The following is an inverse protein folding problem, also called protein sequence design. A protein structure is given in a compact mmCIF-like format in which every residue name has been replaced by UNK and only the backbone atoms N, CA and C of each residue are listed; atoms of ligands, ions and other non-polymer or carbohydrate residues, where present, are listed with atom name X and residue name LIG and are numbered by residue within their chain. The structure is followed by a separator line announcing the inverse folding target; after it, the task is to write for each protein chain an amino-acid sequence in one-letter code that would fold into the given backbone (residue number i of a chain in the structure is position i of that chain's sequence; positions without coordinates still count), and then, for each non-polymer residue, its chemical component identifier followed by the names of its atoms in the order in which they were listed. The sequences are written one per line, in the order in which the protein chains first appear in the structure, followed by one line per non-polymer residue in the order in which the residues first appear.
data_IF_876024121847
#
_entry.id   IF_876024121847
#
_cell.length_a   1.000
_cell.length_b   1.000
_cell.length_c   1.000
_cell.angle_alpha   90.00
_cell.angle_beta   90.00
_cell.angle_gamma   90.00
#
_symmetry.space_group_name_H-M   'P 1'
#
loop_
_entity.id
_entity.type
_entity.pdbx_description
1 polymer ?
#
# COMPACT_ATOMS: atom_id res chain seq x y z
N UNK A 1 19.32 -33.22 17.30
CA UNK A 1 18.76 -33.49 16.33
C UNK A 1 17.59 -32.57 16.44
N UNK A 2 17.80 -31.45 15.65
CA UNK A 2 16.72 -30.53 15.59
C UNK A 2 15.79 -30.69 14.27
N UNK A 3 14.74 -30.34 14.42
CA UNK A 3 14.06 -30.46 13.33
C UNK A 3 13.35 -29.10 12.94
N UNK A 4 13.99 -29.09 11.64
CA UNK A 4 13.85 -28.22 10.40
C UNK A 4 12.20 -27.79 10.15
N UNK A 5 11.39 -26.78 11.02
CA UNK A 5 10.54 -26.55 10.62
C UNK A 5 10.15 -25.01 10.13
N UNK A 6 10.04 -25.32 8.51
CA UNK A 6 10.24 -24.93 7.28
C UNK A 6 8.97 -23.53 7.87
N UNK A 7 9.51 -22.13 8.03
CA UNK A 7 8.69 -21.44 7.85
C UNK A 7 8.37 -21.03 6.75
N UNK A 8 6.61 -21.09 6.49
CA UNK A 8 6.45 -20.73 5.32
C UNK A 8 6.17 -19.31 5.11
N UNK A 9 6.42 -17.84 4.63
CA UNK A 9 6.02 -17.12 4.27
C UNK A 9 5.09 -16.76 3.24
N UNK A 10 3.67 -16.82 3.48
CA UNK A 10 2.95 -16.39 2.37
C UNK A 10 2.94 -14.69 1.96
N UNK A 11 2.95 -14.35 1.06
CA UNK A 11 3.85 -13.29 0.46
C UNK A 11 2.47 -13.00 -0.75
N UNK A 12 1.56 -11.93 -0.18
CA UNK A 12 0.57 -11.71 -1.21
C UNK A 12 0.86 -10.29 -2.07
N UNK A 13 1.11 -10.43 -3.09
CA UNK A 13 1.81 -9.30 -3.46
C UNK A 13 0.92 -8.59 -4.89
N UNK A 14 -0.51 -7.82 -4.58
CA UNK A 14 -1.18 -7.06 -5.28
C UNK A 14 -0.71 -6.33 -5.84
N UNK A 15 -0.43 -6.35 -7.11
CA UNK A 15 0.35 -5.08 -7.92
C UNK A 15 -1.16 -4.38 -8.71
N UNK A 16 -1.48 -3.42 -8.31
CA UNK A 16 -2.16 -2.12 -9.77
C UNK A 16 -1.14 -1.60 -10.55
N UNK A 17 -1.03 -1.91 -11.63
CA UNK A 17 -0.61 -1.30 -12.49
C UNK A 17 -1.02 -0.01 -12.86
N UNK A 18 -0.86 1.06 -12.49
CA UNK A 18 -0.99 2.36 -13.38
C UNK A 18 -1.05 2.54 -14.69
N UNK A 19 -2.26 2.31 -15.75
CA UNK A 19 -1.25 2.81 -17.22
C UNK A 19 -1.42 4.21 -17.64
N UNK A 20 0.22 4.31 -18.02
CA UNK A 20 0.10 5.62 -18.69
C UNK A 20 -0.64 5.03 -20.50
N UNK A 21 -1.91 6.13 -20.76
CA UNK A 21 -2.60 5.80 -22.00
C UNK A 21 -1.80 6.34 -23.07
N UNK A 22 -1.39 4.99 -23.52
CA UNK A 22 -0.21 5.08 -25.23
C UNK A 22 -1.21 4.10 -25.61
N UNK A 23 -1.62 5.37 -26.83
CA UNK A 23 -2.67 4.42 -28.01
C UNK A 23 -1.71 3.40 -28.76
N UNK A 24 -1.20 2.39 -28.66
CA UNK A 24 -0.51 1.85 -29.65
C UNK A 24 -1.65 0.55 -29.73
N UNK A 25 -2.01 -0.22 -30.88
CA UNK A 25 -3.30 -1.20 -30.96
C UNK A 25 -3.28 -2.54 -29.89
N UNK A 26 -3.97 -2.56 -29.01
CA UNK A 26 -3.70 -3.89 -28.10
C UNK A 26 -3.97 -5.08 -28.82
N UNK A 27 -2.67 -6.40 -28.96
CA UNK A 27 -3.27 -7.46 -28.94
C UNK A 27 -3.60 -7.59 -27.49
N UNK A 28 -4.40 -8.33 -27.61
CA UNK A 28 -5.18 -8.78 -26.50
C UNK A 28 -3.43 -9.45 -25.69
N UNK A 29 -2.85 -9.34 -24.19
CA UNK A 29 -2.64 -10.05 -23.79
C UNK A 29 -2.88 -11.71 -23.34
N UNK A 30 -2.15 -12.38 -24.10
CA UNK A 30 -2.35 -13.60 -23.87
C UNK A 30 -2.84 -13.93 -22.29
N UNK A 31 -3.20 -14.89 -21.80
CA UNK A 31 -3.85 -15.16 -20.59
C UNK A 31 -2.01 -15.54 -20.09
N UNK A 32 -1.69 -14.74 -18.61
CA UNK A 32 -0.58 -15.10 -17.90
C UNK A 32 -0.13 -16.67 -17.56
N UNK A 33 0.72 -17.13 -17.94
CA UNK A 33 0.70 -18.76 -18.10
C UNK A 33 2.06 -18.77 -16.21
N UNK A 34 1.70 -19.72 -16.03
CA UNK A 34 2.12 -20.28 -14.34
C UNK A 34 3.75 -20.00 -15.11
N UNK A 35 4.35 -20.14 -15.75
CA UNK A 35 5.95 -20.16 -16.07
C UNK A 35 6.28 -18.66 -15.82
N UNK A 36 5.62 -17.71 -16.83
CA UNK A 36 5.72 -16.49 -16.96
C UNK A 36 5.71 -15.91 -15.56
N UNK A 37 4.78 -15.96 -15.01
CA UNK A 37 4.17 -15.47 -14.04
C UNK A 37 5.46 -15.75 -12.60
N UNK A 38 5.71 -17.00 -12.55
CA UNK A 38 7.18 -17.37 -11.96
C UNK A 38 8.54 -16.91 -12.45
N UNK A 39 9.27 -16.54 -13.82
CA UNK A 39 9.72 -16.15 -13.66
C UNK A 39 9.63 -14.28 -13.82
N UNK A 40 8.93 -14.04 -14.26
CA UNK A 40 8.88 -12.52 -13.80
C UNK A 40 8.59 -12.13 -12.03
N UNK A 41 8.32 -12.96 -11.11
CA UNK A 41 8.38 -13.06 -9.99
C UNK A 41 9.38 -12.92 -9.65
N UNK A 42 10.43 -14.07 -10.31
CA UNK A 42 11.96 -13.85 -9.81
C UNK A 42 13.14 -13.04 -10.37
N UNK A 43 12.67 -12.25 -11.03
CA UNK A 43 13.38 -10.99 -12.06
C UNK A 43 12.40 -9.82 -11.40
N UNK A 44 11.82 -9.50 -10.43
CA UNK A 44 10.86 -8.40 -10.16
C UNK A 44 12.46 -7.53 -10.07
N UNK A 45 11.81 -5.75 -10.26
CA UNK A 45 13.21 -5.39 -10.27
C UNK A 45 13.75 -4.65 -8.45
N UNK A 46 15.15 -5.40 -8.54
CA UNK A 46 15.61 -5.06 -7.00
C UNK A 46 15.64 -6.86 -6.83
N UNK A 47 14.63 -7.48 -6.91
CA UNK A 47 15.01 -9.00 -6.37
C UNK A 47 15.71 -9.80 -7.59
N UNK A 48 16.64 -10.67 -7.87
CA UNK A 48 17.14 -11.55 -8.29
C UNK A 48 17.38 -13.19 -7.80
N UNK A 49 15.91 -13.47 -7.35
CA UNK A 49 15.48 -14.71 -6.75
C UNK A 49 16.01 -16.23 -7.72
N UNK A 50 16.18 -17.35 -7.26
CA UNK A 50 16.57 -18.59 -8.42
C UNK A 50 15.48 -18.87 -8.52
N UNK A 51 14.62 -19.46 -10.06
CA UNK A 51 13.41 -19.53 -10.60
C UNK A 51 13.08 -20.74 -9.85
N UNK A 52 13.57 -21.73 -9.30
CA UNK A 52 13.12 -22.79 -8.33
C UNK A 52 13.01 -22.01 -7.00
N UNK A 53 13.41 -20.85 -6.37
CA UNK A 53 13.07 -20.44 -4.99
C UNK A 53 10.93 -19.92 -5.32
N UNK A 54 10.54 -19.89 -6.51
CA UNK A 54 9.23 -19.32 -6.60
C UNK A 54 8.91 -20.79 -7.10
N UNK A 55 7.82 -20.82 -6.63
CA UNK A 55 6.27 -21.70 -7.04
C UNK A 55 4.89 -21.10 -6.86
N UNK A 56 4.72 -20.93 -8.44
CA UNK A 56 3.53 -20.29 -8.59
C UNK A 56 2.08 -21.38 -7.92
N UNK A 57 1.65 -21.09 -7.32
CA UNK A 57 -0.24 -22.39 -6.82
C UNK A 57 -1.13 -21.98 -7.80
N UNK A 58 -1.42 -20.55 -8.04
CA UNK A 58 -2.54 -20.60 -9.23
C UNK A 58 -2.32 -19.02 -9.62
N UNK A 59 -2.49 -18.69 -11.12
CA UNK A 59 -2.97 -17.79 -11.94
C UNK A 59 -4.40 -17.50 -11.87
N UNK A 60 -4.61 -16.24 -11.68
CA UNK A 60 -6.22 -15.91 -12.18
C UNK A 60 -6.27 -14.71 -13.02
N UNK A 61 -6.51 -14.70 -14.27
CA UNK A 61 -6.65 -13.78 -15.42
C UNK A 61 -8.04 -13.02 -15.43
N UNK A 62 -8.47 -11.22 -15.17
CA UNK A 62 -9.24 -10.73 -15.48
C UNK A 62 -9.03 -9.32 -16.62
N UNK A 63 -9.33 -10.01 -18.20
CA UNK A 63 -9.07 -8.11 -19.17
C UNK A 63 -7.58 -8.67 -18.92
N UNK A 64 -7.33 -7.35 -18.92
CA UNK A 64 -5.61 -6.65 -18.81
C UNK A 64 -4.98 -7.44 -17.51
N UNK A 65 -5.57 -8.01 -16.30
CA UNK A 65 -4.74 -8.05 -15.33
C UNK A 65 -4.67 -9.27 -14.79
N UNK A 66 -4.03 -9.87 -14.07
CA UNK A 66 -3.78 -11.07 -13.49
C UNK A 66 -3.15 -11.52 -12.15
N UNK A 67 -3.96 -12.34 -11.27
CA UNK A 67 -3.48 -12.33 -9.60
C UNK A 67 -2.75 -13.75 -9.63
N UNK A 68 -1.81 -14.04 -9.43
CA UNK A 68 -0.46 -14.89 -9.14
C UNK A 68 -0.71 -14.74 -7.50
N UNK A 69 -1.35 -16.08 -6.97
CA UNK A 69 -0.57 -16.59 -5.70
C UNK A 69 0.64 -17.85 -5.90
N UNK A 70 1.66 -17.13 -5.50
CA UNK A 70 3.01 -17.58 -4.99
C UNK A 70 3.31 -18.03 -3.93
N UNK A 71 3.89 -19.40 -3.84
CA UNK A 71 4.79 -19.87 -2.45
C UNK A 71 6.65 -18.58 -3.15
N UNK A 72 7.27 -18.40 -2.30
CA UNK A 72 8.54 -17.70 -2.14
C UNK A 72 9.33 -18.18 -1.18
N UNK A 73 10.44 -18.65 -1.28
CA UNK A 73 11.52 -19.27 -0.67
C UNK A 73 12.60 -18.61 -0.36
N UNK A 74 12.57 -17.88 0.62
CA UNK A 74 13.54 -16.99 1.05
C UNK A 74 14.71 -17.04 2.39
N UNK A 75 15.35 -16.20 2.81
CA UNK A 75 15.92 -16.72 3.97
C UNK A 75 16.14 -15.16 5.07
N UNK A 76 15.75 -15.55 6.69
CA UNK A 76 16.41 -13.74 6.79
C UNK A 76 17.29 -14.32 8.03
N UNK A 77 18.00 -13.61 8.32
CA UNK A 77 19.40 -13.15 9.34
C UNK A 77 18.78 -12.73 10.67
N UNK A 78 18.99 -13.06 11.38
CA UNK A 78 18.33 -12.87 13.02
C UNK A 78 19.74 -12.44 14.01
N UNK A 79 19.76 -11.40 14.59
CA UNK A 79 20.76 -11.19 15.64
C UNK A 79 20.30 -11.23 17.06
N UNK A 80 20.73 -11.76 17.57
CA UNK A 80 19.93 -11.35 19.74
C UNK A 80 20.88 -10.11 20.16
N UNK A 81 19.78 -9.27 20.58
CA UNK A 81 20.09 -8.11 21.33
C UNK A 81 18.78 -7.64 22.58
N UNK A 82 19.70 -7.71 23.85
CA UNK A 82 19.41 -8.07 24.70
C UNK A 82 18.05 -8.92 25.58
N UNK A 83 19.02 -10.47 24.73
CA UNK A 83 18.26 -11.51 24.87
C UNK A 83 17.04 -11.91 24.24
N UNK A 84 16.76 -10.79 23.34
CA UNK A 84 15.51 -11.27 22.47
C UNK A 84 15.97 -10.87 20.70
N UNK A 85 15.57 -11.74 20.10
CA UNK A 85 15.78 -12.27 18.61
C UNK A 85 15.05 -11.43 17.59
N UNK A 86 15.31 -10.32 16.65
CA UNK A 86 15.32 -10.17 15.70
C UNK A 86 15.45 -10.01 14.45
N UNK A 87 14.68 -10.07 13.38
CA UNK A 87 15.11 -10.18 12.02
C UNK A 87 15.87 -8.77 11.11
N UNK A 88 17.35 -8.74 11.07
CA UNK A 88 17.96 -7.77 10.72
C UNK A 88 17.62 -7.77 9.51
N UNK A 89 18.21 -8.80 8.15
CA UNK A 89 18.21 -9.16 7.08
C UNK A 89 17.30 -9.81 6.17
N UNK A 90 16.93 -9.66 5.24
CA UNK A 90 16.41 -10.94 4.16
C UNK A 90 17.07 -10.92 3.24
N UNK A 91 16.82 -11.96 2.79
CA UNK A 91 17.48 -12.58 1.30
C UNK A 91 16.86 -12.14 0.09
N UNK A 92 17.08 -11.09 -0.90
CA UNK A 92 16.19 -10.61 -1.81
C UNK A 92 17.09 -11.24 -3.20
N UNK A 93 18.33 -12.16 -3.15
CA UNK A 93 19.01 -12.89 -4.06
C UNK A 93 19.63 -13.56 -3.80
N UNK A 94 20.26 -14.41 -4.57
CA UNK A 94 21.49 -15.85 -4.33
C UNK A 94 22.48 -15.50 -3.30
N UNK A 95 22.98 -13.85 -3.53
CA UNK A 95 24.13 -13.42 -2.47
C UNK A 95 23.36 -12.37 -1.54
N UNK A 96 22.58 -11.70 -2.36
CA UNK A 96 22.20 -10.20 -1.69
C UNK A 96 21.63 -10.09 -0.06
N UNK A 97 21.36 -9.46 0.50
CA UNK A 97 21.11 -9.66 2.01
C UNK A 97 20.33 -7.87 1.95
N UNK A 98 19.77 -7.57 2.29
CA UNK A 98 18.85 -5.99 2.50
C UNK A 98 18.29 -6.11 4.01
N UNK A 99 18.81 -4.44 4.48
CA UNK A 99 18.37 -4.37 6.38
C UNK A 99 17.31 -4.51 6.08
N UNK A 100 16.47 -5.23 7.36
CA UNK A 100 15.08 -5.07 6.95
C UNK A 100 14.24 -3.73 7.54
N UNK A 101 15.00 -3.16 8.50
CA UNK A 101 14.62 -2.37 8.96
C UNK A 101 14.57 -0.90 7.84
N UNK A 102 15.90 -0.55 6.92
CA UNK A 102 15.56 0.17 5.59
C UNK A 102 15.06 -0.33 5.02
N UNK A 103 14.46 -1.39 4.65
CA UNK A 103 13.36 -1.90 3.76
C UNK A 103 12.00 -0.99 4.46
N UNK A 104 12.35 -1.35 5.65
CA UNK A 104 10.45 -0.53 6.13
C UNK A 104 10.65 0.61 5.77
N UNK A 105 11.32 1.43 6.31
CA UNK A 105 11.55 2.80 6.07
C UNK A 105 11.48 3.13 4.96
N UNK A 106 12.05 2.74 3.99
CA UNK A 106 11.29 3.07 2.87
C UNK A 106 10.12 2.90 2.17
N UNK A 107 9.25 1.64 2.35
CA UNK A 107 8.42 1.45 2.49
C UNK A 107 7.23 2.47 2.98
N UNK A 108 7.90 2.84 4.46
CA UNK A 108 7.19 3.79 5.46
C UNK A 108 7.19 5.13 4.48
N UNK A 109 8.09 5.63 4.21
CA UNK A 109 8.42 6.95 3.45
C UNK A 109 7.67 6.84 1.94
N UNK A 110 7.47 5.93 1.43
CA UNK A 110 6.53 5.95 0.33
C UNK A 110 5.28 6.10 0.13
N UNK A 111 4.84 5.35 1.34
CA UNK A 111 3.39 5.42 2.18
C UNK A 111 2.58 6.81 2.37
N UNK A 112 4.10 7.03 3.26
CA UNK A 112 3.41 8.69 3.98
C UNK A 112 3.25 9.76 2.78
N UNK A 113 4.44 9.65 1.88
CA UNK A 113 4.09 10.34 0.16
C UNK A 113 2.94 10.11 -0.18
N UNK A 114 2.24 9.00 -0.30
CA UNK A 114 0.89 8.58 -0.86
C UNK A 114 -0.20 9.40 -0.36
N UNK A 115 -0.13 8.96 1.18
CA UNK A 115 -1.20 9.30 1.73
C UNK A 115 -1.37 10.94 2.11
N UNK A 116 -0.30 11.65 2.17
CA UNK A 116 -0.22 12.80 1.61
C UNK A 116 -0.53 13.66 1.00
N UNK A 117 -0.55 13.08 -0.58
CA UNK A 117 -1.16 13.16 -1.83
C UNK A 117 -2.89 13.13 -1.59
N UNK A 118 -2.95 11.87 -0.97
CA UNK A 118 -4.26 11.55 -1.08
C UNK A 118 -4.94 12.67 -0.06
N UNK A 119 -4.74 13.21 1.06
CA UNK A 119 -4.99 14.19 2.38
C UNK A 119 -5.02 15.55 1.33
N UNK A 120 -4.25 15.93 0.58
CA UNK A 120 -4.74 16.89 0.03
C UNK A 120 -5.74 16.97 -1.38
N UNK A 121 -5.84 15.22 -1.69
CA UNK A 121 -7.14 15.12 -3.05
C UNK A 121 -8.38 15.35 -2.07
N UNK A 122 -8.28 14.94 -1.04
CA UNK A 122 -9.55 14.98 -0.65
C UNK A 122 -9.83 16.43 0.28
N UNK A 123 -9.11 17.38 1.06
CA UNK A 123 -8.70 19.05 1.17
C UNK A 123 -9.24 19.59 0.06
N UNK A 124 -8.84 19.61 -1.31
CA UNK A 124 -9.34 19.99 -2.59
C UNK A 124 -10.67 19.98 -2.74
N UNK A 125 -11.11 18.55 -2.65
CA UNK A 125 -12.33 18.31 -2.88
C UNK A 125 -13.72 18.83 -1.87
N UNK A 126 -13.20 18.98 -0.61
CA UNK A 126 -13.95 19.73 0.51
C UNK A 126 -14.24 21.30 0.37
N UNK A 127 -12.46 21.94 0.04
CA UNK A 127 -12.66 23.26 -0.50
C UNK A 127 -13.73 23.36 -1.57
N UNK A 128 -13.50 22.67 -2.33
CA UNK A 128 -15.21 22.92 -3.53
C UNK A 128 -16.08 22.27 -3.15
N UNK A 129 -16.20 21.85 -2.30
CA UNK A 129 -17.89 21.25 -1.22
C UNK A 129 -17.77 22.51 -0.86
N UNK A 130 -17.19 23.36 0.03
CA UNK A 130 -17.32 24.45 0.63
C UNK A 130 -17.67 25.29 0.36
N UNK A 131 -17.03 26.07 -1.21
CA UNK A 131 -17.26 26.82 -2.23
C UNK A 131 -18.87 27.09 -2.64
N UNK A 132 -19.43 25.70 -2.92
CA UNK A 132 -20.33 25.72 -3.13
C UNK A 132 -22.06 26.00 -2.45
N UNK A 133 -21.60 25.06 -0.98
CA UNK A 133 -22.37 24.93 0.08
C UNK A 133 -22.25 26.04 0.84
N UNK A 134 -21.41 26.70 0.51
CA UNK A 134 -21.36 27.54 2.06
C UNK A 134 -20.76 26.73 3.33
N UNK A 135 -20.56 25.82 3.44
CA UNK A 135 -19.84 25.09 4.64
C UNK A 135 -18.97 24.16 4.53
N UNK A 136 -18.03 23.41 5.40
CA UNK A 136 -17.90 21.91 5.12
C UNK A 136 -18.52 20.76 5.37
N UNK A 137 -18.10 19.83 5.28
CA UNK A 137 -19.03 18.93 5.91
C UNK A 137 -19.49 18.53 7.86
N UNK A 138 -20.24 18.81 8.01
CA UNK A 138 -20.48 19.02 9.42
C UNK A 138 -20.44 17.28 9.89
N UNK A 139 -19.37 16.37 10.18
CA UNK A 139 -19.13 15.28 10.36
C UNK A 139 -17.83 14.20 11.30
N UNK A 140 -18.27 13.12 12.27
CA UNK A 140 -17.18 13.03 12.55
C UNK A 140 -16.42 11.63 12.24
N UNK A 141 -16.97 11.53 10.73
CA UNK A 141 -17.14 10.24 10.03
C UNK A 141 -16.87 10.09 8.85
N UNK A 142 -15.04 9.61 8.36
CA UNK A 142 -14.11 9.76 7.30
C UNK A 142 -15.04 8.78 6.19
N UNK A 143 -15.83 7.71 6.56
CA UNK A 143 -16.87 6.93 5.47
C UNK A 143 -18.12 8.22 5.30
N UNK A 144 -18.19 8.71 5.71
CA UNK A 144 -19.35 9.41 6.02
C UNK A 144 -19.11 11.14 4.80
N UNK A 145 -18.00 11.43 4.99
CA UNK A 145 -17.32 12.34 4.32
C UNK A 145 -17.32 12.65 2.97
N UNK A 146 -16.77 10.55 2.74
CA UNK A 146 -16.31 10.42 1.37
C UNK A 146 -17.94 10.16 0.38
N UNK A 147 -19.12 10.11 0.82
CA UNK A 147 -19.93 9.45 0.18
C UNK A 147 -20.64 10.86 0.29
N UNK A 148 -20.48 12.27 1.22
CA UNK A 148 -20.62 13.66 0.38
C UNK A 148 -19.92 14.08 -0.71
N UNK A 149 -18.85 13.57 -0.81
CA UNK A 149 -17.76 14.15 -1.72
C UNK A 149 -17.86 13.95 -3.24
N UNK A 150 -18.21 11.81 -2.92
CA UNK A 150 -17.85 11.62 -4.02
C UNK A 150 -19.31 11.58 -5.01
N UNK A 151 -19.96 11.33 -6.49
CA UNK A 151 -18.45 12.03 -7.40
C UNK A 151 -18.09 12.95 -7.93
N UNK A 152 -19.18 13.78 -7.00
CA UNK A 152 -19.13 15.32 -7.48
C UNK A 152 -17.56 16.25 -7.37
N UNK A 153 -17.54 15.85 -6.31
CA UNK A 153 -15.88 16.72 -5.54
C UNK A 153 -14.74 15.69 -5.79
N UNK A 154 -14.95 14.52 -5.74
CA UNK A 154 -14.25 13.47 -5.27
C UNK A 154 -14.61 12.39 -6.60
N UNK A 155 -13.58 12.38 -7.67
CA UNK A 155 -13.66 11.33 -8.93
C UNK A 155 -13.51 9.75 -8.19
N UNK A 156 -12.29 9.86 -7.30
CA UNK A 156 -12.04 8.35 -7.29
C UNK A 156 -12.27 7.87 -5.22
N UNK A 157 -13.32 7.49 -5.09
CA UNK A 157 -13.79 6.64 -3.56
C UNK A 157 -12.31 6.56 -3.03
N UNK A 158 -11.44 7.15 -1.60
CA UNK A 158 -10.59 7.34 -1.06
C UNK A 158 -10.87 6.91 0.43
N UNK A 159 -11.28 5.45 1.01
CA UNK A 159 -11.46 5.24 2.34
C UNK A 159 -10.65 4.48 3.45
N UNK A 160 -9.29 4.29 2.84
CA UNK A 160 -8.70 3.73 3.64
C UNK A 160 -7.05 4.89 3.21
N UNK A 161 -6.40 4.48 4.09
CA UNK A 161 -4.50 5.07 3.19
C UNK A 161 -3.67 3.82 3.12
N UNK A 162 -2.60 4.02 3.19
CA UNK A 162 -1.96 3.04 2.60
C UNK A 162 -1.48 2.15 3.41
N UNK A 163 -1.64 2.35 4.67
CA UNK A 163 -1.78 1.20 5.42
C UNK A 163 -2.94 -0.13 5.97
N UNK A 164 -4.19 1.05 4.92
CA UNK A 164 -5.52 -0.03 4.73
C UNK A 164 -6.65 0.40 6.45
N UNK A 165 -5.68 1.51 7.16
CA UNK A 165 -6.82 2.04 7.67
C UNK A 165 -7.42 3.27 7.15
N UNK A 166 -8.81 3.24 7.85
CA UNK A 166 -9.62 4.27 8.10
C UNK A 166 -9.17 5.47 7.93
N UNK A 167 -9.14 6.46 7.03
CA UNK A 167 -9.23 7.82 6.97
C UNK A 167 -10.05 8.63 8.40
N UNK A 168 -9.58 9.52 9.35
CA UNK A 168 -10.28 10.08 10.30
C UNK A 168 -10.63 11.35 10.12
N UNK A 169 -11.82 11.71 9.92
CA UNK A 169 -12.33 13.32 9.72
C UNK A 169 -13.04 13.92 10.97
N UNK A 170 -13.14 14.89 11.40
CA UNK A 170 -13.88 16.08 12.16
C UNK A 170 -14.12 17.19 11.75
N UNK A 171 -15.22 17.22 11.22
CA UNK A 171 -15.53 18.20 10.26
C UNK A 171 -16.62 19.04 11.20
N UNK A 172 -16.70 20.85 11.18
CA UNK A 172 -17.53 21.89 11.72
C UNK A 172 -17.98 22.38 10.53
N UNK A 173 -19.03 23.40 10.56
CA UNK A 173 -18.89 24.58 9.34
C UNK A 173 -18.15 25.19 8.67
N UNK A 174 -16.92 25.29 9.81
CA UNK A 174 -15.49 26.58 9.12
C UNK A 174 -14.24 25.94 9.25
N UNK A 175 -14.22 24.32 10.00
CA UNK A 175 -13.24 24.02 10.07
C UNK A 175 -13.09 22.35 9.65
N UNK A 176 -11.82 22.04 9.42
CA UNK A 176 -12.25 20.07 9.29
C UNK A 176 -10.83 20.21 9.86
N UNK A 177 -10.40 18.83 10.68
CA UNK A 177 -9.51 17.68 10.65
C UNK A 177 -9.34 16.53 9.88
N UNK A 178 -8.83 16.52 8.94
CA UNK A 178 -8.25 14.91 8.31
C UNK A 178 -7.17 14.43 8.96
N UNK A 179 -6.88 12.97 9.36
CA UNK A 179 -6.11 12.30 9.80
C UNK A 179 -5.75 10.87 8.83
N UNK A 180 -4.76 10.50 9.00
CA UNK A 180 -4.61 9.05 9.31
C UNK A 180 -3.30 8.54 10.11
N UNK A 181 -3.82 7.66 10.88
CA UNK A 181 -3.12 6.97 11.95
C UNK A 181 -1.94 6.00 11.66
N UNK A 182 -1.30 7.06 10.37
CA UNK A 182 0.18 6.62 9.60
C UNK A 182 0.93 5.22 10.29
N UNK A 183 2.04 4.59 10.01
CA UNK A 183 2.77 3.33 10.12
C UNK A 183 2.24 2.57 11.34
N UNK A 184 2.10 3.13 12.63
CA UNK A 184 1.51 2.13 13.89
C UNK A 184 -0.06 2.05 14.37
N UNK A 185 -0.60 2.60 13.13
CA UNK A 185 -2.26 2.56 13.27
C UNK A 185 -2.90 3.20 14.32
N UNK A 186 -2.03 3.71 15.19
CA UNK A 186 -2.53 4.39 16.75
C UNK A 186 -3.07 5.94 16.15
N UNK A 187 -3.93 6.22 16.20
CA UNK A 187 -4.45 7.53 16.43
C UNK A 187 -3.23 8.57 18.01
N UNK A 188 -3.39 9.83 17.55
CA UNK A 188 -2.53 10.67 18.48
C UNK A 188 -1.67 9.99 18.39
N UNK A 189 -0.46 9.42 17.90
CA UNK A 189 0.71 9.09 18.18
C UNK A 189 1.95 10.34 17.05
N UNK A 190 2.50 10.19 17.12
CA UNK A 190 4.16 11.48 16.46
C UNK A 190 3.94 11.17 14.78
N UNK A 191 3.65 9.89 14.31
CA UNK A 191 3.78 9.57 12.73
C UNK A 191 1.95 9.67 12.50
N UNK A 192 1.16 10.65 12.96
CA UNK A 192 0.19 10.34 12.50
C UNK A 192 0.01 11.71 10.98
N UNK A 193 -0.51 11.46 10.13
CA UNK A 193 -0.35 12.86 8.99
C UNK A 193 -1.70 13.20 9.10
N UNK A 194 -1.61 13.99 9.07
CA UNK A 194 -2.72 15.51 9.56
C UNK A 194 -3.03 16.60 8.63
N UNK A 195 -4.11 16.74 8.00
CA UNK A 195 -4.57 18.07 6.95
C UNK A 195 -5.56 18.59 7.66
N UNK A 196 -4.98 19.97 7.84
CA UNK A 196 -6.81 20.94 8.22
C UNK A 196 -7.31 21.96 7.68
N UNK A 197 -8.09 22.00 7.58
CA UNK A 197 -8.48 23.26 6.75
C UNK A 197 -9.23 24.97 7.56
N UNK A 198 -9.58 25.46 7.20
CA UNK A 198 -9.10 27.15 7.98
C UNK A 198 -10.02 26.88 9.26
N UNK A 199 -9.86 27.15 10.09
CA UNK A 199 -10.29 27.73 11.75
C UNK A 199 -9.58 28.90 11.73
N UNK A 200 -10.57 29.44 12.71
CA UNK A 200 -10.14 30.64 13.34
C UNK A 200 -11.45 30.71 14.37
#
# INVERSE_FOLDING_TARGET
MFSKRDLVVVVVVAMVVGGLLVTSQSQAAGDLSPKEARKLIARMAGINLPSDAVRVKSVSSLGNSAVVVAQVETAFRFVSENDKWRVAEIRTGDRNWEDIESLVRALNTEKTSRVRAELETIATALEAFRRERGAYVESKSGAQLIDFLSPRYLARVIRVDAWHQPYEYEGSRNSYILRSSGPDGKPNTPDDITRTGPGR
#
